data_IF_353141236647
#
_entry.id   IF_353141236647
#
_cell.length_a   1.000
_cell.length_b   1.000
_cell.length_c   1.000
_cell.angle_alpha   90.00
_cell.angle_beta   90.00
_cell.angle_gamma   90.00
#
_symmetry.space_group_name_H-M   'P 1'
#
loop_
_entity.id
_entity.type
_entity.pdbx_description
1 polymer ?
#
# COMPACT_ATOMS: atom_id res chain seq x y z
N UNK A 1 -6.62 18.96 5.90
CA UNK A 1 -6.76 17.22 5.81
C UNK A 1 -6.75 17.08 3.86
N UNK A 2 -5.58 16.99 3.73
CA UNK A 2 -5.66 16.78 1.66
C UNK A 2 -5.74 15.38 1.70
N UNK A 3 -7.19 15.25 0.93
CA UNK A 3 -6.47 13.75 0.15
C UNK A 3 -7.81 13.59 -0.50
N UNK A 4 -8.06 12.97 -1.93
CA UNK A 4 -8.62 12.88 -3.25
C UNK A 4 -8.93 11.48 -3.06
N UNK A 5 -10.42 11.37 -4.06
CA UNK A 5 -10.55 10.16 -4.95
C UNK A 5 -10.61 10.58 -6.40
N UNK A 6 -9.83 9.98 -6.94
CA UNK A 6 -10.03 9.81 -8.76
C UNK A 6 -10.43 8.27 -8.95
N UNK A 7 -11.49 8.85 -9.93
CA UNK A 7 -12.52 7.70 -10.55
C UNK A 7 -11.71 7.25 -11.91
N UNK A 8 -12.00 6.40 -12.24
CA UNK A 8 -11.56 5.97 -13.61
C UNK A 8 -10.27 6.28 -14.32
N UNK A 9 -8.77 5.51 -13.48
CA UNK A 9 -7.99 6.39 -13.42
C UNK A 9 -6.58 5.52 -14.84
N UNK A 10 -7.26 4.07 -15.00
CA UNK A 10 -7.15 3.51 -16.60
C UNK A 10 -8.16 3.42 -17.44
N UNK A 11 -7.21 3.11 -18.64
CA UNK A 11 -8.36 3.13 -19.60
C UNK A 11 -9.17 1.81 -19.74
N UNK A 12 -10.17 1.93 -20.42
CA UNK A 12 -11.23 1.01 -20.15
C UNK A 12 -10.91 -0.45 -20.73
N UNK A 13 -10.55 -0.97 -21.70
CA UNK A 13 -9.42 -1.59 -22.20
C UNK A 13 -8.69 -2.25 -21.22
N UNK A 14 -7.97 -1.52 -20.77
CA UNK A 14 -7.02 -1.99 -19.52
C UNK A 14 -7.65 -2.64 -17.80
N UNK A 15 -9.04 -1.31 -17.78
CA UNK A 15 -9.97 -1.54 -16.23
C UNK A 15 -10.50 -2.76 -16.77
N UNK A 16 -11.13 -3.13 -17.55
CA UNK A 16 -12.03 -3.95 -17.78
C UNK A 16 -10.88 -5.94 -17.29
N UNK A 17 -9.49 -5.85 -17.93
CA UNK A 17 -9.40 -6.83 -17.55
C UNK A 17 -8.17 -6.65 -16.53
N UNK A 18 -8.32 -5.58 -15.99
CA UNK A 18 -7.64 -5.18 -14.35
C UNK A 18 -7.44 -6.05 -13.62
N UNK A 19 -8.30 -6.48 -13.23
CA UNK A 19 -8.59 -7.51 -11.97
C UNK A 19 -7.75 -8.70 -12.73
N UNK A 20 -8.51 -9.41 -13.52
CA UNK A 20 -8.10 -11.01 -13.98
C UNK A 20 -6.21 -10.84 -13.83
N UNK A 21 -5.88 -9.69 -14.32
CA UNK A 21 -4.27 -9.89 -14.83
C UNK A 21 -3.80 -9.28 -13.53
N UNK A 22 -4.17 -8.83 -12.63
CA UNK A 22 -3.58 -8.77 -11.53
C UNK A 22 -3.31 -9.98 -10.59
N UNK A 23 -4.77 -10.50 -10.61
CA UNK A 23 -5.14 -11.82 -9.72
C UNK A 23 -4.20 -13.01 -10.50
N UNK A 24 -3.87 -13.08 -11.21
CA UNK A 24 -3.02 -13.96 -12.11
C UNK A 24 -1.35 -13.87 -12.11
N UNK A 25 -0.87 -12.24 -12.28
CA UNK A 25 0.44 -11.94 -12.62
C UNK A 25 1.23 -11.77 -11.08
N UNK A 26 0.01 -11.69 -10.15
CA UNK A 26 0.84 -11.41 -8.90
C UNK A 26 0.95 -12.55 -7.96
N UNK A 27 1.87 -12.48 -7.23
CA UNK A 27 2.06 -13.75 -6.56
C UNK A 27 1.52 -13.03 -5.25
N UNK A 28 0.71 -14.25 -4.42
CA UNK A 28 0.41 -13.89 -3.53
C UNK A 28 0.87 -15.03 -2.18
N UNK A 29 1.54 -14.03 -0.98
CA UNK A 29 1.80 -14.45 0.25
C UNK A 29 1.05 -14.25 1.28
N UNK A 30 0.92 -15.11 2.37
CA UNK A 30 0.50 -14.88 3.71
C UNK A 30 1.07 -14.03 4.34
N UNK A 31 1.16 -12.99 5.15
CA UNK A 31 1.97 -12.44 6.27
C UNK A 31 1.15 -12.54 7.63
N UNK A 32 2.10 -12.42 8.76
CA UNK A 32 1.49 -13.17 10.40
C UNK A 32 2.28 -11.40 10.38
N UNK A 33 1.03 -10.91 11.64
CA UNK A 33 1.41 -9.86 12.29
C UNK A 33 0.96 -10.13 13.45
N UNK A 34 1.38 -9.67 15.06
CA UNK A 34 1.23 -10.08 16.30
C UNK A 34 0.80 -11.69 16.13
N UNK A 35 1.42 -12.47 15.92
CA UNK A 35 1.22 -13.42 15.94
C UNK A 35 0.32 -14.27 15.23
N UNK A 36 -0.36 -13.70 14.99
CA UNK A 36 -1.95 -14.29 13.45
C UNK A 36 -1.63 -13.66 12.43
N UNK A 37 -2.21 -14.18 11.47
CA UNK A 37 -2.27 -14.33 9.94
C UNK A 37 -3.27 -13.30 9.81
N UNK A 38 -2.90 -12.58 8.83
CA UNK A 38 -3.62 -11.33 8.19
C UNK A 38 -4.68 -12.17 7.63
N UNK A 39 -6.16 -11.37 7.85
CA UNK A 39 -7.14 -11.60 6.60
C UNK A 39 -7.08 -11.42 5.62
N UNK A 40 -6.08 -11.32 4.43
CA UNK A 40 -5.78 -10.99 3.34
C UNK A 40 -4.39 -11.51 2.86
N UNK A 41 -4.64 -11.90 1.26
CA UNK A 41 -3.02 -12.43 0.69
C UNK A 41 -2.37 -10.91 0.41
N UNK A 42 -1.38 -10.80 0.10
CA UNK A 42 -0.15 -9.72 -0.19
C UNK A 42 0.96 -9.70 -0.46
N UNK A 43 1.54 -8.98 -1.78
CA UNK A 43 2.40 -8.74 -2.27
C UNK A 43 3.29 -7.51 -2.22
N UNK A 44 4.63 -7.80 -1.77
CA UNK A 44 5.36 -6.39 -2.11
C UNK A 44 6.14 -6.18 -3.11
N UNK A 45 6.17 -5.25 -4.42
CA UNK A 45 6.84 -5.12 -5.63
C UNK A 45 7.28 -3.99 -5.66
N UNK A 46 8.85 -3.40 -6.27
CA UNK A 46 9.15 -2.61 -6.07
C UNK A 46 10.52 -2.27 -7.59
N UNK A 47 10.51 -1.12 -7.68
CA UNK A 47 11.98 -1.06 -8.35
C UNK A 47 13.75 -1.28 -7.29
N UNK A 48 14.10 -2.11 -7.52
CA UNK A 48 16.10 -2.13 -7.25
C UNK A 48 16.75 -2.67 -7.90
N UNK A 49 18.03 -1.50 -7.53
CA UNK A 49 19.50 -1.71 -8.98
C UNK A 49 19.86 -2.25 -7.48
N UNK A 50 21.30 -1.63 -7.22
CA UNK A 50 21.97 -2.00 -6.73
C UNK A 50 21.49 -1.41 -5.23
N UNK A 51 20.20 -0.91 -5.12
CA UNK A 51 19.71 -0.70 -3.57
C UNK A 51 18.10 -1.17 -3.71
N UNK A 52 17.67 -1.01 -2.38
CA UNK A 52 16.50 -1.94 -2.44
C UNK A 52 16.09 -0.68 -1.69
N UNK A 53 14.87 -0.06 -2.23
CA UNK A 53 13.38 0.12 -1.72
C UNK A 53 12.95 -0.36 0.06
N UNK A 54 13.23 0.20 0.91
CA UNK A 54 12.87 -0.64 2.20
C UNK A 54 11.84 -0.10 2.81
N UNK A 55 10.38 -0.41 3.09
CA UNK A 55 9.51 0.06 3.87
C UNK A 55 9.31 -1.09 4.86
N UNK A 56 9.55 -0.32 6.32
CA UNK A 56 9.57 -1.34 8.00
C UNK A 56 7.95 -1.45 8.11
N UNK A 57 7.54 -2.48 7.79
CA UNK A 57 5.96 -3.33 7.74
C UNK A 57 5.82 -3.48 9.45
N UNK A 58 4.78 -3.54 9.50
CA UNK A 58 4.04 -4.09 10.84
C UNK A 58 4.12 -5.92 10.48
N UNK A 59 5.16 -6.51 10.29
CA UNK A 59 5.61 -7.42 10.22
C UNK A 59 6.04 -8.39 11.24
N UNK A 60 5.89 -9.70 11.39
CA UNK A 60 6.31 -10.29 12.33
C UNK A 60 7.46 -11.11 11.21
N UNK A 61 7.75 -11.09 9.65
CA UNK A 61 8.46 -11.60 9.07
C UNK A 61 8.58 -10.47 8.02
N UNK A 62 10.34 -10.52 7.55
CA UNK A 62 11.09 -9.87 6.29
C UNK A 62 9.82 -10.00 4.94
N UNK A 63 9.60 -9.09 4.67
CA UNK A 63 8.59 -9.29 2.96
C UNK A 63 9.43 -8.97 2.39
N UNK A 64 9.29 -9.73 1.23
CA UNK A 64 10.63 -9.59 0.29
C UNK A 64 9.87 -8.71 -1.20
N UNK A 65 10.83 -7.99 -1.29
CA UNK A 65 10.77 -7.03 -2.51
C UNK A 65 10.37 -7.62 -3.72
N UNK A 66 10.21 -7.88 -4.76
CA UNK A 66 9.95 -8.25 -5.38
C UNK A 66 9.69 -7.48 -7.31
N UNK A 67 10.07 -7.90 -8.51
CA UNK A 67 9.98 -6.99 -9.61
C UNK A 67 9.17 -6.71 -9.70
N UNK A 68 8.46 -5.47 -10.63
CA UNK A 68 6.74 -4.96 -10.74
C UNK A 68 6.42 -6.38 -11.68
N UNK A 69 4.92 -6.70 -11.45
CA UNK A 69 4.23 -7.70 -12.62
C UNK A 69 3.88 -6.60 -13.38
N UNK A 70 3.67 -6.94 -14.86
CA UNK A 70 3.44 -5.96 -16.00
C UNK A 70 2.42 -5.36 -16.02
N UNK A 71 1.65 -5.63 -15.41
CA UNK A 71 0.38 -5.02 -15.33
C UNK A 71 -0.08 -4.04 -13.58
N UNK A 72 1.15 -4.29 -12.97
CA UNK A 72 1.37 -3.25 -11.85
C UNK A 72 2.57 -1.93 -12.22
N UNK A 73 3.26 -2.51 -13.32
CA UNK A 73 4.09 -1.49 -13.84
C UNK A 73 2.99 -0.59 -14.91
N UNK A 74 2.37 -1.01 -15.41
CA UNK A 74 1.09 -0.20 -16.29
C UNK A 74 0.45 0.81 -15.53
N UNK A 75 -0.03 -0.02 -13.86
CA UNK A 75 -0.82 1.38 -13.19
C UNK A 75 0.07 2.10 -12.23
N UNK A 76 1.23 1.60 -11.88
CA UNK A 76 2.59 2.53 -11.68
C UNK A 76 2.20 3.92 -12.38
N UNK A 77 3.04 3.77 -13.71
CA UNK A 77 3.33 4.49 -14.81
C UNK A 77 2.13 5.68 -15.21
N UNK A 78 0.64 5.21 -14.98
CA UNK A 78 -0.37 5.72 -15.61
C UNK A 78 -0.75 6.88 -14.26
N UNK A 79 -0.51 6.22 -12.64
CA UNK A 79 -0.99 7.24 -11.48
C UNK A 79 0.84 8.06 -11.19
N UNK A 80 2.02 7.50 -11.96
CA UNK A 80 2.78 8.37 -11.81
C UNK A 80 2.37 9.64 -13.22
N UNK A 81 1.89 9.45 -13.67
CA UNK A 81 2.07 10.44 -15.11
C UNK A 81 1.04 11.25 -14.76
N UNK A 82 -0.44 10.91 -14.06
CA UNK A 82 -1.72 11.42 -13.65
C UNK A 82 -1.37 12.58 -11.86
N UNK A 83 -0.05 11.97 -10.98
CA UNK A 83 -0.41 12.92 -10.32
C UNK A 83 1.10 13.14 -10.20
N UNK A 84 1.57 13.58 -11.19
CA UNK A 84 3.26 13.32 -11.43
C UNK A 84 3.83 13.51 -9.89
N UNK A 85 4.22 12.19 -9.97
CA UNK A 85 4.92 11.66 -8.62
C UNK A 85 5.34 9.70 -8.75
N UNK A 86 6.64 9.98 -8.97
CA UNK A 86 7.47 8.62 -9.09
C UNK A 86 6.80 7.79 -7.58
N UNK A 87 6.69 6.17 -7.90
CA UNK A 87 6.23 5.31 -7.23
C UNK A 87 7.61 4.03 -7.78
N UNK A 88 8.41 4.00 -6.43
CA UNK A 88 9.49 2.89 -6.20
C UNK A 88 9.23 1.46 -5.21
N UNK A 89 7.87 1.36 -4.76
CA UNK A 89 7.04 0.64 -3.88
C UNK A 89 5.71 0.44 -3.86
N UNK A 90 5.06 -0.91 -4.33
CA UNK A 90 3.82 -1.36 -4.00
C UNK A 90 3.33 -2.13 -2.50
N UNK A 91 2.97 -1.67 -1.96
CA UNK A 91 1.62 -3.47 -1.33
C UNK A 91 0.40 -3.16 -1.76
N UNK A 92 0.87 -4.66 -2.06
CA UNK A 92 -0.56 -5.08 -2.97
C UNK A 92 -1.46 -5.91 -1.77
N UNK A 93 -2.78 -6.02 -1.57
CA UNK A 93 -3.46 -6.50 -0.46
C UNK A 93 -4.69 -7.42 -1.66
N UNK A 94 -4.51 -8.27 -1.45
CA UNK A 94 -5.80 -8.95 -2.10
C UNK A 94 -7.19 -9.28 -0.88
N UNK A 95 -8.36 -9.03 -1.00
CA UNK A 95 -9.09 -9.36 -0.15
C UNK A 95 -9.96 -10.43 -0.93
N UNK A 96 -10.28 -11.81 -0.76
CA UNK A 96 -10.98 -12.73 -1.09
C UNK A 96 -12.86 -12.56 -0.94
N UNK A 97 -12.76 -11.68 -0.36
CA UNK A 97 -14.54 -11.35 0.11
C UNK A 97 -14.55 -10.18 1.31
N UNK A 98 -15.92 -9.73 1.44
CA UNK A 98 -15.83 -9.09 2.26
C UNK A 98 -15.77 -9.04 3.83
N UNK A 99 -15.17 -10.03 4.46
CA UNK A 99 -15.07 -10.63 5.60
C UNK A 99 -13.37 -10.31 5.77
N UNK A 100 -12.57 -10.41 4.36
CA UNK A 100 -11.09 -9.61 4.80
C UNK A 100 -11.14 -8.46 5.09
N UNK A 101 -10.19 -7.52 5.95
CA UNK A 101 -9.95 -6.37 6.31
C UNK A 101 -8.84 -6.02 7.00
N UNK A 102 -8.84 -4.79 6.94
CA UNK A 102 -7.56 -4.31 7.72
C UNK A 102 -7.75 -2.99 8.87
N UNK A 103 -7.57 -3.32 10.09
CA UNK A 103 -7.59 -2.79 11.07
C UNK A 103 -7.22 -0.79 11.02
N UNK A 104 -7.70 -0.06 11.83
CA UNK A 104 -7.37 1.20 11.87
C UNK A 104 -6.06 1.28 12.12
N UNK A 105 -5.40 2.21 10.84
CA UNK A 105 -3.75 1.79 11.08
C UNK A 105 -3.24 3.21 10.82
N UNK A 106 -2.44 3.84 10.83
CA UNK A 106 -1.60 4.89 9.89
C UNK A 106 -0.55 4.22 9.25
N UNK A 107 0.19 4.19 7.77
CA UNK A 107 1.32 4.00 7.11
C UNK A 107 2.73 4.76 8.19
N UNK A 108 3.26 3.75 7.69
CA UNK A 108 4.94 4.66 8.83
C UNK A 108 5.18 5.33 7.85
N UNK A 109 5.49 7.02 8.07
CA UNK A 109 5.62 7.65 7.48
C UNK A 109 7.31 8.11 7.38
N UNK A 110 8.17 7.21 8.45
CA UNK A 110 9.53 6.89 8.44
C UNK A 110 10.76 6.87 6.97
N UNK A 111 9.85 5.54 6.61
CA UNK A 111 10.40 5.77 5.54
C UNK A 111 9.54 5.92 3.86
N UNK A 112 8.58 6.79 3.67
CA UNK A 112 7.90 7.48 3.12
C UNK A 112 8.64 8.47 2.54
N UNK A 113 9.36 8.86 1.90
CA UNK A 113 9.52 10.30 1.06
C UNK A 113 8.51 11.44 1.77
N UNK A 114 9.44 11.92 2.34
CA UNK A 114 8.53 13.39 2.80
C UNK A 114 7.82 13.87 1.71
N UNK A 115 6.41 14.56 1.90
CA UNK A 115 5.42 15.63 0.85
C UNK A 115 5.07 14.45 -0.45
N UNK A 116 5.67 13.73 -0.24
CA UNK A 116 4.88 12.41 -1.69
C UNK A 116 3.75 11.66 -0.70
N UNK A 117 2.80 11.45 -1.82
CA UNK A 117 1.01 11.17 -1.45
C UNK A 117 1.45 9.71 -1.31
N UNK A 118 1.02 8.80 -0.23
CA UNK A 118 0.24 7.43 -0.24
C UNK A 118 -0.59 6.91 -1.43
N UNK A 119 -0.57 6.23 -2.70
CA UNK A 119 -1.97 6.34 -3.20
C UNK A 119 -2.22 5.02 -3.13
N UNK A 120 -3.60 4.69 -2.76
CA UNK A 120 -4.39 3.31 -2.77
C UNK A 120 -5.03 3.00 -4.08
N UNK A 121 -4.45 2.42 -5.20
CA UNK A 121 -5.77 2.09 -6.63
C UNK A 121 -6.41 0.89 -6.19
N UNK A 122 -7.71 0.90 -6.58
CA UNK A 122 -8.64 -0.01 -5.81
C UNK A 122 -9.69 -0.80 -7.44
N UNK A 123 -9.14 -2.59 -7.36
CA UNK A 123 -9.52 -2.81 -8.27
C UNK A 123 -10.80 -4.43 -7.96
N UNK A 124 -11.73 -4.45 -8.74
CA UNK A 124 -12.68 -5.29 -8.08
C UNK A 124 -14.00 -4.69 -7.47
N UNK A 125 -14.29 -5.30 -6.20
CA UNK A 125 -15.44 -5.06 -5.34
C UNK A 125 -15.19 -4.09 -4.78
N UNK A 126 -16.31 -2.82 -4.89
CA UNK A 126 -16.38 -1.47 -4.47
C UNK A 126 -16.11 -1.87 -2.42
N UNK A 127 -15.55 -0.85 -1.76
CA UNK A 127 -14.77 -1.17 0.06
C UNK A 127 -14.91 0.24 0.43
N UNK A 128 -15.40 0.17 1.50
CA UNK A 128 -15.54 1.50 2.06
C UNK A 128 -14.29 1.52 3.10
N UNK A 129 -13.20 3.16 2.37
CA UNK A 129 -12.19 3.44 3.35
C UNK A 129 -12.54 4.27 4.56
N UNK A 130 -12.46 4.06 5.52
CA UNK A 130 -12.80 5.14 6.57
C UNK A 130 -11.83 5.35 7.06
N UNK A 131 -11.42 6.72 7.16
CA UNK A 131 -10.71 8.08 7.53
C UNK A 131 -11.29 8.61 8.77
N UNK A 132 -9.96 8.36 10.04
CA UNK A 132 -10.13 9.26 11.51
C UNK A 132 -8.92 9.52 11.90
N UNK A 133 -9.68 11.15 12.42
CA UNK A 133 -8.25 11.51 13.12
C UNK A 133 -8.31 11.05 14.57
N UNK A 134 -7.00 11.26 14.57
CA UNK A 134 -5.59 10.77 15.38
C UNK A 134 -6.21 11.70 16.97
N UNK A 135 -6.87 10.99 18.07
CA UNK A 135 -6.94 11.41 19.49
C UNK A 135 -6.11 12.61 19.84
N UNK A 136 -6.49 13.99 20.13
CA UNK A 136 -5.72 14.86 20.53
C UNK A 136 -5.05 15.76 19.63
N UNK A 137 -5.28 15.73 18.38
CA UNK A 137 -5.07 16.57 17.19
C UNK A 137 -5.80 17.27 16.81
N UNK A 138 -7.34 17.13 17.41
CA UNK A 138 -8.63 17.96 16.82
C UNK A 138 -9.11 18.15 18.52
N UNK A 139 -9.83 19.39 18.11
CA UNK A 139 -10.89 19.43 19.56
C UNK A 139 -12.07 17.93 18.95
N UNK A 140 -12.77 18.28 17.68
CA UNK A 140 -13.48 17.12 17.61
C UNK A 140 -12.85 15.72 16.65
N UNK A 141 -13.07 14.54 17.04
CA UNK A 141 -13.01 13.39 16.51
C UNK A 141 -13.61 13.25 14.79
N UNK A 142 -12.97 13.70 13.79
CA UNK A 142 -13.32 13.24 12.60
C UNK A 142 -13.14 12.07 11.98
N UNK A 143 -14.46 11.92 11.36
CA UNK A 143 -14.31 10.18 10.66
C UNK A 143 -15.18 11.14 9.27
N UNK A 144 -14.25 10.30 7.80
CA UNK A 144 -14.47 10.60 6.63
C UNK A 144 -15.12 9.03 5.90
N UNK A 145 -15.47 8.75 4.66
CA UNK A 145 -16.16 7.35 4.70
C UNK A 145 -15.60 8.05 2.81
N UNK A 146 -15.02 6.87 2.25
CA UNK A 146 -14.80 7.25 0.39
C UNK A 146 -14.96 5.58 0.15
N UNK A 147 -15.92 5.66 -0.98
CA UNK A 147 -16.04 4.41 -1.31
C UNK A 147 -15.18 4.05 -2.20
N UNK A 148 -14.25 3.23 -2.37
CA UNK A 148 -13.45 2.70 -2.99
C UNK A 148 -13.79 1.66 -4.51
N UNK A 149 -14.07 2.42 -5.47
CA UNK A 149 -15.03 1.58 -6.60
C UNK A 149 -13.57 1.37 -7.37
N UNK A 150 -14.29 -0.14 -8.14
CA UNK A 150 -12.90 -0.81 -9.00
C UNK A 150 -12.93 0.77 -10.14
N UNK A 151 -11.11 0.10 -10.52
CA UNK A 151 -10.39 1.80 -11.33
C UNK A 151 -10.62 2.80 -10.73
N UNK A 152 -10.52 3.03 -9.36
CA UNK A 152 -10.42 4.02 -8.19
C UNK A 152 -9.34 4.33 -7.77
N UNK A 153 -8.47 5.76 -7.35
CA UNK A 153 -7.14 5.81 -6.71
C UNK A 153 -7.86 6.76 -5.73
N UNK A 154 -7.40 6.39 -4.25
CA UNK A 154 -7.54 7.32 -3.10
C UNK A 154 -6.20 7.58 -2.78
N UNK A 155 -6.05 9.04 -2.75
CA UNK A 155 -4.74 10.22 -2.67
C UNK A 155 -4.70 10.94 -1.39
N UNK A 156 -3.68 9.73 -0.56
CA UNK A 156 -3.69 10.36 0.51
C UNK A 156 -2.27 11.17 0.75
N UNK A 157 -2.33 12.33 1.55
CA UNK A 157 -0.78 13.08 1.81
C UNK A 157 -0.07 12.36 2.77
N UNK A 158 1.20 12.84 2.86
CA UNK A 158 2.17 12.45 4.17
C UNK A 158 1.92 13.04 5.10
N UNK A 159 1.03 14.40 5.31
CA UNK A 159 0.93 15.13 6.60
C UNK A 159 -0.32 14.27 7.32
N UNK A 160 -1.33 14.39 6.23
CA UNK A 160 -2.99 13.83 6.48
C UNK A 160 -2.31 12.35 7.35
N UNK A 161 -2.18 11.53 6.41
CA UNK A 161 -1.22 10.34 7.37
C UNK A 161 -0.79 10.44 8.74
N UNK A 162 0.12 11.50 8.76
CA UNK A 162 0.49 11.46 10.67
C UNK A 162 -0.94 11.59 11.42
N UNK A 163 -1.81 12.26 10.26
CA UNK A 163 -2.85 12.79 11.72
C UNK A 163 -4.11 11.95 11.29
N UNK A 164 -4.39 11.31 10.40
CA UNK A 164 -5.36 10.36 10.82
C UNK A 164 -5.27 8.89 10.30
N UNK A 165 -5.88 8.02 10.84
CA UNK A 165 -5.46 6.63 10.97
C UNK A 165 -6.50 6.39 9.79
N UNK A 166 -6.72 4.94 9.04
CA UNK A 166 -7.97 4.77 7.75
C UNK A 166 -7.70 2.76 7.84
N UNK A 167 -8.88 2.43 7.68
CA UNK A 167 -9.39 0.83 7.86
C UNK A 167 -10.06 0.84 6.50
N UNK A 168 -10.25 -0.67 6.42
CA UNK A 168 -10.92 -1.24 5.28
C UNK A 168 -11.59 -2.43 6.53
N UNK A 169 -12.96 -2.18 6.40
CA UNK A 169 -14.01 -3.16 7.41
C UNK A 169 -14.48 -4.01 7.00
N UNK A 170 -14.71 -5.13 7.89
CA UNK A 170 -15.64 -6.37 7.12
C UNK A 170 -16.55 -5.37 7.13
N UNK A 171 -17.15 -6.53 5.91
CA UNK A 171 -18.57 -6.20 5.37
C UNK A 171 -19.44 -7.10 5.68
N UNK A 172 -20.17 -7.65 6.32
CA UNK A 172 -21.20 -8.75 7.07
C UNK A 172 -22.54 -8.98 6.46
N UNK A 173 -22.80 -7.66 5.66
CA UNK A 173 -24.59 -7.73 5.21
C UNK A 173 -24.51 -8.36 4.73
N UNK A 174 -25.92 -9.05 4.15
CA UNK A 174 -25.61 -9.83 3.19
C UNK A 174 -25.52 -10.12 1.47
N UNK A 175 -25.47 -10.83 1.14
CA UNK A 175 -25.41 -10.49 -0.63
C UNK A 175 -26.29 -9.68 -1.45
N UNK A 176 -27.73 -10.35 -0.88
CA UNK A 176 -29.00 -9.87 -1.08
C UNK A 176 -28.88 -8.13 -1.39
N UNK A 177 -28.74 -7.09 -0.64
CA UNK A 177 -28.44 -6.43 -0.03
C UNK A 177 -27.44 -5.53 -0.67
N UNK A 178 -26.34 -6.20 -1.37
CA UNK A 178 -25.48 -4.94 -1.65
C UNK A 178 -25.36 -4.71 -3.37
N UNK A 179 -24.80 -3.33 -3.35
CA UNK A 179 -25.03 -3.38 -4.98
C UNK A 179 -24.34 -3.99 -5.86
N UNK A 180 -24.46 -3.78 -7.17
CA UNK A 180 -23.89 -4.55 -8.44
C UNK A 180 -22.30 -4.12 -8.14
N UNK A 181 -21.45 -3.35 -7.85
CA UNK A 181 -20.29 -2.92 -7.25
C UNK A 181 -19.64 -3.04 -6.74
N UNK A 182 -20.52 -3.48 -4.84
CA UNK A 182 -19.96 -4.34 -4.09
C UNK A 182 -19.72 -5.81 -4.53
N UNK A 183 -20.50 -6.40 -5.31
CA UNK A 183 -20.29 -7.73 -5.54
C UNK A 183 -19.35 -7.87 -6.64
N UNK A 184 -19.15 -7.35 -7.32
CA UNK A 184 -18.10 -6.59 -8.88
C UNK A 184 -16.63 -8.05 -8.28
N UNK A 185 -16.32 -8.91 -9.28
CA UNK A 185 -15.50 -10.02 -9.26
C UNK A 185 -15.66 -11.12 -8.01
N UNK A 186 -16.69 -11.33 -7.88
CA UNK A 186 -17.38 -12.20 -6.46
C UNK A 186 -17.24 -11.47 -5.62
N UNK A 187 -17.42 -10.27 -5.22
CA UNK A 187 -17.41 -9.72 -3.88
C UNK A 187 -15.49 -9.55 -3.47
N UNK A 188 -14.55 -9.74 -4.35
CA UNK A 188 -13.38 -10.10 -4.12
C UNK A 188 -12.90 -7.89 -4.66
N UNK A 189 -11.52 -7.91 -4.13
CA UNK A 189 -10.65 -6.52 -4.28
C UNK A 189 -10.01 -6.76 -4.08
N UNK A 190 -8.86 -5.97 -5.14
CA UNK A 190 -7.51 -5.59 -5.34
C UNK A 190 -7.19 -4.50 -5.12
N UNK A 191 -6.13 -4.57 -3.80
CA UNK A 191 -5.61 -2.82 -4.15
C UNK A 191 -4.46 -2.46 -3.97
N UNK A 192 -3.70 -1.44 -4.85
CA UNK A 192 -2.62 -1.40 -4.52
C UNK A 192 -1.96 -0.52 -4.40
N UNK A 193 -0.93 -0.22 -2.72
CA UNK A 193 -0.96 1.19 -2.14
C UNK A 193 0.54 1.30 -2.60
N UNK A 194 0.58 2.38 -3.62
CA UNK A 194 2.11 2.57 -4.23
C UNK A 194 2.60 3.67 -3.01
N UNK A 195 4.07 4.13 -3.02
CA UNK A 195 4.56 5.03 -2.14
C UNK A 195 6.29 5.17 -2.82
N UNK A 196 6.24 6.86 -2.50
CA UNK A 196 8.19 6.75 -2.80
C UNK A 196 8.27 6.50 -1.73
N UNK A 197 9.29 5.25 -1.89
CA UNK A 197 10.24 5.21 -0.37
C UNK A 197 11.48 5.76 -0.46
N UNK A 198 12.20 6.31 0.54
CA UNK A 198 13.68 7.06 0.65
C UNK A 198 14.62 6.81 1.92
N UNK A 199 14.09 5.32 1.86
CA UNK A 199 14.91 4.56 2.69
C UNK A 199 15.32 3.41 1.96
N UNK A 200 16.43 3.20 2.10
CA UNK A 200 17.24 1.96 1.20
C UNK A 200 18.13 0.95 1.41
N UNK A 201 18.71 -0.04 1.14
CA UNK A 201 19.16 -0.91 1.85
C UNK A 201 20.10 -1.53 0.70
N UNK A 202 21.62 -1.90 0.77
CA UNK A 202 22.06 -2.35 -0.54
C UNK A 202 21.78 -3.66 -0.61
N UNK A 203 22.91 -4.26 -1.72
CA UNK A 203 22.22 -5.68 -1.67
C UNK A 203 22.96 -6.31 -0.44
N UNK A 204 22.60 -7.55 0.25
CA UNK A 204 23.09 -8.49 0.45
C UNK A 204 24.91 -8.84 0.66
N UNK A 205 25.66 -8.96 1.88
CA UNK A 205 26.95 -8.25 2.08
C UNK A 205 27.76 -8.18 3.49
N UNK A 206 28.62 -7.96 3.13
CA UNK A 206 30.12 -7.80 4.20
C UNK A 206 29.87 -6.42 4.43
N UNK A 207 29.24 -5.14 3.45
CA UNK A 207 29.33 -4.21 3.21
C UNK A 207 27.89 -3.49 3.65
N UNK A 208 26.79 -4.41 3.56
CA UNK A 208 25.82 -4.16 3.65
C UNK A 208 25.27 -2.65 4.77
N UNK A 209 24.46 -2.04 3.88
CA UNK A 209 23.91 -0.35 4.80
C UNK A 209 22.67 -0.26 4.84
N UNK A 210 22.38 0.27 5.24
CA UNK A 210 21.04 1.06 5.10
C UNK A 210 21.00 2.55 5.02
N UNK A 211 20.53 3.46 4.76
CA UNK A 211 20.93 5.00 4.41
C UNK A 211 19.26 5.58 4.02
N UNK A 212 19.45 7.15 3.61
CA UNK A 212 18.03 7.75 2.81
C UNK A 212 17.69 8.39 4.78
N UNK A 213 16.31 8.70 4.55
CA UNK A 213 14.95 9.94 5.71
C UNK A 213 15.26 8.24 6.11
N UNK A 214 14.35 7.23 6.59
CA UNK A 214 14.64 6.84 7.74
C UNK A 214 15.98 6.02 8.51
N UNK A 215 17.06 6.08 7.85
CA UNK A 215 18.10 5.50 8.57
C UNK A 215 18.80 7.00 9.03
N UNK A 216 19.75 6.70 9.19
CA UNK A 216 20.85 7.11 10.62
C UNK A 216 21.82 7.92 9.44
N UNK A 217 22.27 7.49 8.68
CA UNK A 217 22.92 8.03 7.45
C UNK A 217 22.34 8.43 6.23
N UNK A 218 22.26 9.54 5.76
CA UNK A 218 21.59 10.04 4.35
C UNK A 218 21.77 9.47 3.18
N UNK A 219 23.32 8.97 3.42
CA UNK A 219 23.88 8.30 2.12
C UNK A 219 25.03 6.95 2.43
N UNK A 220 25.10 6.68 1.40
CA UNK A 220 25.61 4.91 1.54
C UNK A 220 27.26 5.01 2.18
N UNK A 221 27.69 6.58 2.23
CA UNK A 221 29.18 7.08 2.40
C UNK A 221 28.99 7.05 4.35
N UNK A 222 27.85 7.79 4.35
CA UNK A 222 27.51 8.18 6.03
C UNK A 222 26.70 7.21 6.78
N UNK A 223 26.58 5.90 5.76
CA UNK A 223 25.61 4.70 7.05
C UNK A 223 26.90 3.95 7.90
N UNK A 224 26.35 3.46 8.60
CA UNK A 224 26.80 2.27 9.27
C UNK A 224 26.47 1.29 8.84
N UNK A 225 27.26 0.15 9.22
CA UNK A 225 27.08 -1.52 9.18
C UNK A 225 26.34 -2.19 9.34
N UNK A 226 25.42 -2.61 8.84
CA UNK A 226 24.08 -3.42 9.55
C UNK A 226 24.73 -4.72 10.09
N UNK A 227 24.87 -4.99 11.36
CA UNK A 227 25.25 -6.39 12.01
C UNK A 227 24.50 -7.54 11.49
N UNK A 228 24.85 -8.47 10.63
CA UNK A 228 23.88 -9.37 10.63
C UNK A 228 22.91 -9.93 11.86
N UNK A 229 23.04 -9.68 13.12
CA UNK A 229 22.45 -9.73 14.17
C UNK A 229 20.94 -9.46 13.79
N UNK A 230 20.43 -9.88 13.23
CA UNK A 230 18.56 -9.63 14.01
C UNK A 230 18.40 -8.46 14.23
N UNK A 231 18.49 -7.43 13.21
CA UNK A 231 17.69 -6.34 13.22
C UNK A 231 16.73 -6.22 12.47
N UNK A 232 15.48 -6.70 12.75
CA UNK A 232 14.28 -6.30 12.11
C UNK A 232 14.38 -4.74 11.51
N UNK A 233 14.74 -4.39 10.15
CA UNK A 233 14.62 -3.55 8.90
C UNK A 233 13.13 -3.00 9.70
#
# INVERSE_FOLDING_TARGET
MNCQLIENVLPHDLSDKCFALLKSQVEWKTMHHHGGQVPRLISIQGEYGDTIPVYRHPSDELLELVPWSPIVLQIRDILSKTLDQNFNHVLIQYYRSGQDFISEHSDKTLDIKKGTSIVNFSCGATRTMVLRSKKGLQEDRIIKRYELNHNSAFVLDWNTNKEFAHSIRQDKRDDSIKSEQELLENGERISLTFRTIDTFITKPGPDRVIFGQGATGKTIKTANKINNSKEQI
#
